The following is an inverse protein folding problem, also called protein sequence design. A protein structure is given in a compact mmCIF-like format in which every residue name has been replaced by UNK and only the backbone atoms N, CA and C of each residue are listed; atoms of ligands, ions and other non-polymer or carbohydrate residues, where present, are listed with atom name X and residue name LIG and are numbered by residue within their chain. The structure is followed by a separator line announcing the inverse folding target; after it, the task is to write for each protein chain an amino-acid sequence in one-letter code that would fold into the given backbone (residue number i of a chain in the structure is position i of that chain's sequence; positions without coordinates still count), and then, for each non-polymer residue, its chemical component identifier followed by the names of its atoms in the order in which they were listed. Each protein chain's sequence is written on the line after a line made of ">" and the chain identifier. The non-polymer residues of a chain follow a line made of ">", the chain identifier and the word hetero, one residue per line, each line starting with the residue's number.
data_IF_934844988142
#
_entry.id   IF_934844988142
#
_cell.length_a   1.000
_cell.length_b   1.000
_cell.length_c   1.000
_cell.angle_alpha   90.00
_cell.angle_beta   90.00
_cell.angle_gamma   90.00
#
_symmetry.space_group_name_H-M   'P 1'
#
loop_
_entity.id
_entity.type
_entity.pdbx_description
1 polymer ?
#
# COMPACT_ATOMS: atom_id res chain seq x y z
N UNK A 1 -7.57 43.01 -4.59
CA UNK A 1 -6.69 41.67 -5.54
C UNK A 1 -6.23 40.96 -4.58
N UNK A 2 -6.12 40.01 -4.03
CA UNK A 2 -5.06 39.16 -3.51
C UNK A 2 -3.99 38.93 -4.21
N UNK A 3 -2.35 38.61 -3.20
CA UNK A 3 -1.27 38.55 -3.53
C UNK A 3 -1.12 36.90 -3.71
N UNK A 4 -0.49 36.51 -4.36
CA UNK A 4 0.01 35.11 -4.33
C UNK A 4 1.34 34.93 -4.26
N UNK A 5 2.16 34.15 -3.55
CA UNK A 5 3.39 33.82 -3.00
C UNK A 5 3.50 32.24 -3.73
N UNK A 6 4.72 32.34 -4.58
CA UNK A 6 4.92 30.72 -4.85
C UNK A 6 6.73 30.99 -4.79
N UNK A 7 6.82 30.07 -4.28
CA UNK A 7 8.38 29.38 -3.40
C UNK A 7 8.71 27.94 -3.61
N UNK A 8 7.65 27.00 -3.95
CA UNK A 8 8.31 25.50 -4.61
C UNK A 8 8.19 25.77 -6.14
N UNK A 9 9.58 26.46 -5.91
CA UNK A 9 10.34 26.98 -7.55
C UNK A 9 11.06 27.95 -7.34
N UNK A 10 11.12 28.51 -8.41
CA UNK A 10 11.82 30.04 -8.07
C UNK A 10 10.67 31.15 -7.49
N UNK A 11 11.48 32.27 -6.86
CA UNK A 11 10.21 33.16 -5.93
C UNK A 11 9.44 33.92 -6.72
N UNK A 12 8.16 33.49 -7.17
CA UNK A 12 7.32 34.64 -7.76
C UNK A 12 6.31 35.70 -7.07
N UNK A 13 5.89 36.47 -7.51
CA UNK A 13 5.04 37.31 -6.32
C UNK A 13 3.76 37.72 -7.28
N UNK A 14 2.36 37.08 -7.51
CA UNK A 14 1.72 37.41 -8.30
C UNK A 14 0.22 38.44 -7.38
N UNK A 15 -0.04 39.26 -8.52
CA UNK A 15 -1.35 40.30 -8.44
C UNK A 15 -2.10 39.88 -9.38
N UNK A 16 -3.16 39.00 -9.42
CA UNK A 16 -3.64 37.96 -10.48
C UNK A 16 -2.81 37.60 -11.75
N UNK A 17 -2.67 38.04 -12.77
CA UNK A 17 -2.17 37.06 -13.90
C UNK A 17 -0.62 38.38 -13.54
N UNK A 18 -0.93 38.97 -12.92
CA UNK A 18 0.87 40.02 -13.53
C UNK A 18 1.75 39.64 -12.25
N UNK A 19 2.90 39.50 -12.74
CA UNK A 19 3.85 39.16 -11.60
C UNK A 19 4.17 40.47 -10.90
N UNK A 20 4.64 40.77 -9.36
CA UNK A 20 5.20 41.73 -8.97
C UNK A 20 6.58 41.84 -9.12
N UNK A 21 7.37 42.71 -9.06
CA UNK A 21 8.65 43.34 -9.53
C UNK A 21 9.59 43.15 -7.97
N UNK A 22 10.01 42.18 -7.19
CA UNK A 22 10.45 42.23 -5.63
C UNK A 22 11.97 42.21 -5.60
N UNK A 23 12.45 42.85 -6.81
CA UNK A 23 13.88 43.46 -6.88
C UNK A 23 14.77 42.72 -6.54
N UNK A 24 15.94 42.26 -6.40
CA UNK A 24 17.20 41.51 -6.63
C UNK A 24 17.05 40.38 -5.47
N UNK A 25 17.94 39.70 -5.91
CA UNK A 25 18.21 38.34 -4.72
C UNK A 25 18.17 37.98 -3.09
N UNK A 26 18.85 39.52 -2.76
CA UNK A 26 18.77 39.25 -1.34
C UNK A 26 17.72 40.21 -1.19
N UNK A 27 17.12 41.31 -1.49
CA UNK A 27 15.68 41.37 -0.96
C UNK A 27 14.43 40.10 -0.99
N UNK A 28 14.46 39.54 -2.34
CA UNK A 28 13.99 38.16 -2.58
C UNK A 28 13.83 37.13 -1.32
N UNK A 29 15.57 36.90 -0.97
CA UNK A 29 15.52 36.33 0.61
C UNK A 29 14.75 36.27 1.77
N UNK A 30 14.80 38.01 2.10
CA UNK A 30 14.48 38.38 3.33
C UNK A 30 12.76 38.20 2.94
N UNK A 31 12.41 38.74 1.99
CA UNK A 31 10.82 37.83 1.34
C UNK A 31 10.51 36.48 2.22
N UNK A 32 11.52 35.57 1.78
CA UNK A 32 11.26 34.22 1.39
C UNK A 32 11.65 34.09 2.75
N UNK A 33 12.19 34.22 3.79
CA UNK A 33 12.00 34.01 4.87
C UNK A 33 10.67 34.27 5.92
N UNK A 34 10.53 35.74 5.12
CA UNK A 34 9.21 36.17 5.84
C UNK A 34 7.84 35.41 5.77
N UNK A 35 7.59 34.47 4.28
CA UNK A 35 6.76 33.28 3.87
C UNK A 35 7.01 32.36 4.99
N UNK A 36 7.81 31.65 4.70
CA UNK A 36 8.18 30.89 5.63
C UNK A 36 7.60 30.75 6.91
N UNK A 37 7.89 31.91 7.94
CA UNK A 37 7.37 32.10 9.14
C UNK A 37 6.51 32.96 8.47
N UNK A 38 5.40 33.02 7.96
CA UNK A 38 4.12 33.70 7.89
C UNK A 38 3.49 33.98 9.12
N UNK A 39 2.93 35.07 9.41
CA UNK A 39 2.13 35.37 10.73
C UNK A 39 2.57 34.62 12.09
N UNK A 40 4.29 34.53 11.43
CA UNK A 40 5.04 34.47 13.01
C UNK A 40 6.30 35.94 13.04
N UNK A 41 6.61 36.00 14.33
CA UNK A 41 7.66 37.32 14.41
C UNK A 41 8.67 37.04 13.41
N UNK A 42 9.64 36.69 13.12
CA UNK A 42 11.14 36.68 12.84
C UNK A 42 11.84 38.03 13.39
N UNK A 43 12.60 37.17 14.21
CA UNK A 43 14.05 38.42 15.33
C UNK A 43 14.84 39.56 13.60
N UNK A 44 15.28 40.26 14.14
CA UNK A 44 16.21 41.10 13.12
C UNK A 44 17.41 40.17 13.33
N UNK A 45 18.13 39.86 13.99
CA UNK A 45 19.11 38.54 14.34
C UNK A 45 19.19 37.35 13.50
N UNK A 46 17.78 37.15 13.18
CA UNK A 46 17.70 35.56 12.84
C UNK A 46 17.12 36.13 11.35
N UNK A 47 17.05 37.08 10.84
CA UNK A 47 16.90 37.79 9.74
C UNK A 47 18.03 37.46 8.45
N UNK A 48 18.89 38.76 9.92
CA UNK A 48 20.43 38.63 9.51
C UNK A 48 21.23 37.26 9.53
N UNK A 49 21.13 36.52 9.91
CA UNK A 49 21.73 35.25 10.22
C UNK A 49 21.20 34.25 8.75
N UNK A 50 19.97 34.46 8.70
CA UNK A 50 19.11 33.39 7.29
C UNK A 50 19.48 34.11 6.07
N UNK A 51 19.98 35.47 6.11
CA UNK A 51 19.97 35.68 4.37
C UNK A 51 21.22 35.83 4.67
N UNK A 52 21.67 36.45 5.60
CA UNK A 52 23.54 36.55 5.26
C UNK A 52 24.56 35.69 5.38
N UNK A 53 23.79 34.33 6.40
CA UNK A 53 24.98 33.65 7.01
C UNK A 53 26.15 34.35 7.97
N UNK A 54 27.13 33.79 7.75
CA UNK A 54 28.17 33.83 8.77
C UNK A 54 29.24 35.39 7.75
N UNK A 55 28.49 35.70 6.75
CA UNK A 55 29.22 36.87 6.19
C UNK A 55 28.00 38.02 6.10
N UNK A 56 28.35 38.83 6.85
CA UNK A 56 26.87 40.20 6.58
C UNK A 56 27.62 41.35 6.43
N UNK A 57 27.03 42.10 5.40
CA UNK A 57 27.81 43.18 5.11
C UNK A 57 27.66 44.48 6.21
N UNK A 58 29.10 45.01 6.67
CA UNK A 58 28.91 46.18 7.63
C UNK A 58 27.70 46.73 8.10
N UNK A 59 27.32 47.37 7.33
CA UNK A 59 26.02 47.70 7.40
C UNK A 59 24.28 46.77 7.59
N UNK A 60 24.30 45.76 7.21
CA UNK A 60 23.41 44.72 7.69
C UNK A 60 22.27 44.93 8.10
N UNK A 61 21.91 45.58 8.89
CA UNK A 61 20.83 46.21 9.35
C UNK A 61 19.96 47.31 8.89
N UNK A 62 21.26 47.97 8.14
CA UNK A 62 20.98 49.31 7.35
C UNK A 62 20.30 48.96 6.17
N UNK A 63 20.88 47.97 5.39
CA UNK A 63 20.13 47.44 4.54
C UNK A 63 19.21 46.37 4.42
N UNK A 64 18.76 45.80 5.16
CA UNK A 64 17.99 44.96 5.75
C UNK A 64 16.39 45.76 6.13
N UNK A 65 16.50 47.00 6.76
CA UNK A 65 15.34 48.26 6.50
C UNK A 65 14.90 48.65 5.49
N UNK A 66 16.54 49.12 4.92
CA UNK A 66 16.25 49.22 3.07
C UNK A 66 15.35 47.92 2.41
N UNK A 67 15.49 46.85 2.64
CA UNK A 67 14.97 45.63 1.48
C UNK A 67 13.71 45.81 2.22
N UNK A 68 13.28 45.87 3.45
CA UNK A 68 12.41 45.94 4.18
C UNK A 68 10.88 47.41 3.18
N UNK A 69 11.13 47.75 3.81
CA UNK A 69 10.84 49.70 2.95
C UNK A 69 10.45 48.99 1.41
N UNK A 70 11.40 48.88 0.85
CA UNK A 70 10.72 48.37 -0.58
C UNK A 70 10.21 47.08 -0.72
N UNK A 71 10.05 46.08 -0.14
CA UNK A 71 8.94 45.01 0.23
C UNK A 71 7.96 45.79 0.30
N UNK A 72 7.74 46.34 1.59
CA UNK A 72 6.49 47.15 1.78
C UNK A 72 5.67 47.91 0.56
N UNK A 73 6.34 48.84 -0.31
CA UNK A 73 6.00 49.51 -1.34
C UNK A 73 5.90 48.64 -2.32
N UNK A 74 6.41 47.22 -2.80
CA UNK A 74 6.35 46.53 -4.21
C UNK A 74 4.73 45.77 -3.62
N UNK A 75 5.00 45.35 -2.25
CA UNK A 75 3.09 44.22 -2.03
C UNK A 75 2.42 45.06 -2.09
N UNK A 76 2.22 46.49 -1.21
CA UNK A 76 1.49 47.20 -1.77
C UNK A 76 -0.50 46.96 -1.61
N UNK A 77 -0.42 46.27 -0.17
CA UNK A 77 -1.43 45.26 0.55
C UNK A 77 -1.27 44.27 1.36
N UNK A 78 0.09 43.56 1.71
CA UNK A 78 0.45 42.85 2.35
C UNK A 78 0.69 43.53 3.46
N UNK A 79 0.46 43.55 4.16
CA UNK A 79 1.49 44.01 5.85
C UNK A 79 2.81 43.57 6.27
N UNK A 80 3.55 44.08 6.32
CA UNK A 80 4.85 44.01 7.28
C UNK A 80 5.32 44.58 8.34
N UNK A 81 4.65 44.26 9.59
CA UNK A 81 4.79 45.09 10.71
C UNK A 81 5.84 44.63 11.61
N UNK A 82 6.62 45.75 12.31
CA UNK A 82 7.49 45.27 13.42
C UNK A 82 6.81 45.07 14.36
N UNK A 83 7.13 44.20 14.77
CA UNK A 83 6.35 43.59 16.37
C UNK A 83 7.79 43.01 17.16
N UNK A 84 7.97 43.12 18.67
CA UNK A 84 8.90 42.74 19.32
C UNK A 84 10.28 42.70 19.52
N UNK A 85 10.87 43.53 18.55
CA UNK A 85 11.99 43.90 18.04
C UNK A 85 12.62 42.88 16.74
N UNK A 86 11.44 42.27 15.89
CA UNK A 86 11.22 41.43 14.48
C UNK A 86 10.39 42.26 13.75
N UNK A 87 10.07 41.19 12.83
CA UNK A 87 9.47 41.91 11.13
C UNK A 87 8.03 40.63 11.34
N UNK A 88 7.06 40.56 11.28
CA UNK A 88 6.22 39.27 10.83
C UNK A 88 5.46 40.15 9.25
N UNK A 89 5.19 39.38 8.21
CA UNK A 89 4.60 39.47 7.31
C UNK A 89 3.22 38.70 7.29
N UNK A 90 1.76 39.54 7.32
CA UNK A 90 0.53 38.90 7.82
C UNK A 90 -0.09 39.28 6.58
N UNK A 91 -0.30 37.48 6.09
CA UNK A 91 -1.46 36.93 5.23
C UNK A 91 -2.23 35.83 5.14
N UNK A 92 -2.89 35.74 4.69
CA UNK A 92 -3.14 34.13 4.30
C UNK A 92 -2.50 33.36 4.22
N UNK A 93 -2.12 32.12 5.09
CA UNK A 93 -1.24 30.85 4.24
C UNK A 93 -1.63 30.71 3.53
N UNK A 94 -3.42 30.15 3.05
CA UNK A 94 -3.25 30.16 1.48
C UNK A 94 -3.02 30.48 0.41
N UNK A 95 -2.47 31.47 0.39
CA UNK A 95 -1.74 31.89 -0.65
C UNK A 95 -0.82 32.06 -0.92
N UNK A 96 -0.13 31.71 0.06
CA UNK A 96 1.64 30.81 -0.54
C UNK A 96 1.66 29.29 -0.54
N UNK A 97 2.12 29.13 -1.68
CA UNK A 97 2.08 27.48 -1.88
C UNK A 97 2.78 26.42 -1.32
N UNK A 98 3.75 27.06 -0.05
CA UNK A 98 4.28 26.49 0.70
C UNK A 98 3.50 25.93 1.49
N UNK A 99 2.82 26.47 2.50
CA UNK A 99 1.59 26.19 3.44
C UNK A 99 1.01 25.65 2.74
N UNK A 100 0.33 26.17 1.45
CA UNK A 100 -0.96 24.75 0.98
C UNK A 100 -0.35 23.85 0.41
N UNK A 101 0.70 23.90 0.11
CA UNK A 101 1.57 22.12 0.36
C UNK A 101 1.55 21.68 1.22
N UNK A 102 2.08 22.33 2.66
CA UNK A 102 2.01 21.65 3.82
C UNK A 102 0.10 21.12 4.38
N UNK A 103 -0.37 21.88 4.29
CA UNK A 103 -1.94 21.68 5.09
C UNK A 103 -2.56 20.77 3.54
N UNK A 104 -2.16 20.55 2.54
CA UNK A 104 -2.82 19.54 1.40
C UNK A 104 -2.00 17.82 1.82
N UNK A 105 -0.86 18.29 2.15
CA UNK A 105 -0.38 16.61 2.57
C UNK A 105 -0.87 16.56 4.29
N UNK A 106 -1.17 17.35 4.87
CA UNK A 106 -1.83 16.79 6.39
C UNK A 106 -3.75 16.20 6.10
N UNK A 107 -3.87 17.02 4.49
CA UNK A 107 -5.52 16.57 4.41
C UNK A 107 -5.22 14.88 3.73
N UNK A 108 -3.90 14.78 3.54
CA UNK A 108 -4.19 13.32 2.41
C UNK A 108 -4.55 13.46 1.01
N UNK A 109 -3.95 15.03 0.19
CA UNK A 109 -4.00 15.21 -0.87
C UNK A 109 -3.13 15.37 -1.38
N UNK A 110 -2.07 14.21 -1.54
CA UNK A 110 -0.83 14.49 -2.06
C UNK A 110 -0.41 15.04 -3.82
N UNK A 111 -1.62 14.52 -4.31
CA UNK A 111 -2.16 14.97 -5.75
C UNK A 111 -1.81 16.62 -6.31
N UNK A 112 -3.09 16.57 -5.37
CA UNK A 112 -2.85 18.29 -5.71
C UNK A 112 -1.70 19.20 -4.75
N UNK A 113 -1.20 18.73 -3.46
CA UNK A 113 -0.22 19.34 -3.36
C UNK A 113 0.90 19.20 -3.66
N UNK A 114 1.42 17.99 -4.82
CA UNK A 114 2.45 17.85 -5.33
C UNK A 114 2.47 19.04 -7.11
N UNK A 115 1.39 18.96 -7.52
CA UNK A 115 0.80 19.94 -8.82
C UNK A 115 1.49 21.48 -8.09
N UNK A 116 1.61 21.80 -7.04
CA UNK A 116 2.17 23.37 -6.76
C UNK A 116 3.18 23.32 -7.08
N UNK A 117 4.27 22.35 -7.23
CA UNK A 117 5.86 22.23 -7.09
C UNK A 117 5.85 22.57 -8.74
N UNK A 118 6.41 23.36 -8.18
CA UNK A 118 7.16 24.08 -10.09
C UNK A 118 8.51 23.46 -10.70
N UNK A 119 9.27 23.74 -9.48
CA UNK A 119 11.40 23.46 -9.49
C UNK A 119 12.02 23.29 -8.26
N UNK A 120 12.82 23.57 -8.20
CA UNK A 120 13.52 23.50 -6.94
C UNK A 120 13.16 24.43 -6.21
N UNK A 121 12.53 24.37 -4.72
CA UNK A 121 12.67 25.13 -3.71
C UNK A 121 13.44 26.07 -3.42
N UNK A 122 12.58 27.44 -3.39
CA UNK A 122 13.56 28.80 -3.49
C UNK A 122 14.76 28.93 -4.74
N UNK A 123 14.08 27.98 -5.96
CA UNK A 123 15.50 28.33 -6.71
C UNK A 123 15.79 29.78 -6.83
N UNK A 124 17.35 29.64 -6.83
CA UNK A 124 17.92 30.90 -7.11
C UNK A 124 18.22 31.53 -5.76
N UNK A 125 17.87 31.81 -4.91
CA UNK A 125 18.08 32.09 -3.54
C UNK A 125 19.39 30.85 -2.88
N UNK A 126 20.38 31.46 -2.31
CA UNK A 126 21.50 31.31 -1.82
C UNK A 126 22.09 31.02 -0.67
N UNK A 127 22.76 30.54 0.47
CA UNK A 127 23.27 30.97 1.64
C UNK A 127 22.88 29.18 2.04
N UNK A 128 23.15 29.19 3.40
CA UNK A 128 23.38 27.58 4.11
C UNK A 128 21.82 26.90 4.45
N UNK A 129 21.23 28.35 5.45
CA UNK A 129 19.73 28.17 5.52
C UNK A 129 18.44 28.00 4.39
N UNK A 130 19.04 28.31 3.27
CA UNK A 130 18.19 28.04 1.90
C UNK A 130 18.53 27.00 1.14
N UNK A 131 19.92 26.32 2.34
CA UNK A 131 20.47 25.16 0.94
C UNK A 131 19.57 23.75 1.87
N UNK A 132 19.64 24.20 3.22
CA UNK A 132 19.06 23.16 4.65
C UNK A 132 17.60 22.93 3.84
N UNK A 133 16.65 24.61 4.18
CA UNK A 133 15.72 24.31 3.85
C UNK A 133 15.22 23.17 2.39
N UNK A 134 15.89 23.81 1.17
CA UNK A 134 16.24 23.23 0.38
C UNK A 134 16.10 21.36 0.29
N UNK A 135 16.58 20.82 1.35
CA UNK A 135 17.17 19.39 1.15
C UNK A 135 15.96 19.38 2.32
N UNK A 136 15.43 19.40 3.12
CA UNK A 136 14.39 19.38 4.16
C UNK A 136 12.84 18.94 3.38
N UNK A 137 12.40 20.44 2.28
CA UNK A 137 11.63 20.39 1.56
C UNK A 137 11.22 19.48 0.27
N UNK A 138 12.67 18.77 -0.31
CA UNK A 138 12.96 17.59 -0.65
C UNK A 138 12.15 16.47 -0.72
N UNK A 139 12.75 16.56 0.67
CA UNK A 139 12.11 14.82 1.56
C UNK A 139 11.33 15.05 1.66
N UNK A 140 10.18 16.11 2.01
CA UNK A 140 8.91 16.30 1.60
C UNK A 140 7.95 16.12 0.68
N UNK A 141 8.46 16.53 -0.60
CA UNK A 141 8.21 16.20 -1.80
C UNK A 141 8.22 14.66 -1.68
N UNK A 142 8.95 14.04 -1.94
CA UNK A 142 9.74 13.09 -1.72
C UNK A 142 8.50 11.68 -1.40
N UNK A 143 8.62 12.43 -0.20
CA UNK A 143 7.47 11.68 0.45
C UNK A 143 5.81 11.62 0.24
N UNK A 144 5.50 12.80 -0.02
CA UNK A 144 4.21 13.25 -0.57
C UNK A 144 4.42 12.46 -1.96
N UNK A 145 5.07 12.35 -3.06
CA UNK A 145 4.84 11.46 -4.13
C UNK A 145 4.94 10.21 -4.04
N UNK A 146 5.31 9.76 -3.03
CA UNK A 146 5.28 8.07 -2.11
C UNK A 146 4.08 7.96 -1.69
N UNK A 147 3.43 8.74 -0.96
CA UNK A 147 1.99 8.72 -0.72
C UNK A 147 1.01 8.81 -1.36
N UNK A 148 1.52 9.83 -2.79
CA UNK A 148 0.64 9.68 -4.11
C UNK A 148 0.50 8.77 -4.89
N UNK A 149 1.60 7.68 -4.73
CA UNK A 149 1.83 6.58 -5.27
C UNK A 149 0.90 5.24 -4.74
N UNK A 150 1.14 5.55 -2.88
CA UNK A 150 0.06 4.74 -2.54
C UNK A 150 -1.29 4.58 -2.84
N UNK A 151 -1.54 5.96 -2.88
CA UNK A 151 -2.82 6.39 -2.94
C UNK A 151 -3.27 5.59 -4.66
N UNK A 152 -2.31 5.98 -5.76
CA UNK A 152 -3.05 5.42 -6.73
C UNK A 152 -2.96 4.02 -7.79
N UNK A 153 -1.84 3.34 -6.50
CA UNK A 153 -2.03 1.64 -6.02
C UNK A 153 -3.20 1.16 -5.55
N UNK A 154 -3.53 1.83 -4.58
CA UNK A 154 -4.71 1.54 -3.81
C UNK A 154 -6.26 1.56 -4.88
N UNK A 155 -6.33 2.69 -5.25
CA UNK A 155 -7.40 3.09 -6.85
C UNK A 155 -6.78 1.73 -7.99
N UNK A 156 -5.97 0.83 -7.84
CA UNK A 156 -6.00 0.10 -9.13
C UNK A 156 -5.13 0.08 -10.33
N UNK A 157 -3.99 1.66 -9.86
CA UNK A 157 -3.74 1.96 -10.86
C UNK A 157 -2.10 0.80 -11.62
N UNK A 158 -1.91 0.08 -11.10
CA UNK A 158 -1.22 -1.21 -11.33
C UNK A 158 -0.22 -1.03 -12.75
N UNK A 159 -0.70 -1.07 -13.79
CA UNK A 159 -0.29 -1.73 -15.00
C UNK A 159 0.81 0.21 -15.68
N UNK A 160 -0.03 1.19 -15.21
CA UNK A 160 0.92 2.14 -15.36
C UNK A 160 2.21 3.10 -14.76
N UNK A 161 2.02 2.29 -13.52
CA UNK A 161 2.82 3.23 -12.57
C UNK A 161 4.64 1.97 -12.88
N UNK A 162 4.14 0.24 -13.17
CA UNK A 162 5.32 0.03 -13.51
C UNK A 162 6.61 0.38 -13.73
N UNK A 163 6.19 1.24 -15.01
CA UNK A 163 7.80 1.87 -15.67
C UNK A 163 7.92 2.80 -15.10
N UNK A 164 7.31 3.85 -14.14
CA UNK A 164 7.95 4.87 -13.84
C UNK A 164 8.51 4.25 -11.97
N UNK A 165 7.64 3.22 -11.54
CA UNK A 165 8.24 2.91 -10.42
C UNK A 165 9.71 1.82 -10.93
N UNK A 166 9.81 1.35 -12.26
CA UNK A 166 11.22 0.77 -12.21
C UNK A 166 11.95 1.45 -12.14
N UNK A 167 12.41 2.95 -12.80
CA UNK A 167 12.77 3.77 -13.34
C UNK A 167 13.69 4.14 -11.68
N UNK A 168 12.93 4.92 -10.90
CA UNK A 168 13.01 5.49 -9.45
C UNK A 168 13.28 4.01 -8.82
N UNK A 169 13.30 3.00 -8.92
CA UNK A 169 13.77 1.89 -8.04
C UNK A 169 15.16 1.49 -8.36
N UNK A 170 15.62 1.67 -9.38
CA UNK A 170 16.98 2.15 -10.03
C UNK A 170 17.73 3.03 -9.80
N UNK A 171 16.93 4.12 -9.72
CA UNK A 171 17.94 5.39 -9.00
C UNK A 171 18.55 5.04 -7.21
N UNK A 172 17.22 4.47 -6.79
CA UNK A 172 17.28 4.65 -5.62
C UNK A 172 17.08 3.12 -4.60
N UNK A 173 18.13 2.09 -5.13
CA UNK A 173 18.17 0.62 -5.06
C UNK A 173 18.24 0.21 -3.70
N UNK A 174 17.94 0.85 -2.89
CA UNK A 174 18.33 0.50 -1.43
C UNK A 174 16.94 1.20 -0.57
N UNK A 175 15.89 2.10 -1.64
CA UNK A 175 14.84 2.49 -1.31
C UNK A 175 13.66 1.25 -0.75
N UNK A 176 13.08 0.58 0.31
CA UNK A 176 12.73 0.04 0.38
C UNK A 176 11.23 0.29 0.27
N UNK A 177 10.58 1.55 0.54
CA UNK A 177 9.26 1.64 0.56
C UNK A 177 9.02 2.18 -1.26
N UNK A 178 9.48 2.13 -1.71
CA UNK A 178 10.04 2.26 -3.36
C UNK A 178 9.69 0.92 -4.01
N UNK A 179 10.88 0.09 -3.61
CA UNK A 179 10.57 -1.33 -3.69
C UNK A 179 9.23 -2.54 -3.77
N UNK A 180 8.43 -1.64 -2.50
CA UNK A 180 7.50 -2.62 -2.07
C UNK A 180 5.93 -1.88 -2.49
N UNK A 181 6.37 -0.71 -3.14
CA UNK A 181 5.39 0.11 -4.22
C UNK A 181 5.21 -0.43 -5.65
N UNK A 182 6.59 -0.92 -6.22
CA UNK A 182 6.68 -1.85 -7.45
C UNK A 182 6.36 -3.20 -7.46
N UNK A 183 6.17 -3.35 -6.07
CA UNK A 183 6.46 -4.98 -6.05
C UNK A 183 4.41 -4.78 -5.94
N UNK A 184 3.72 -3.91 -5.50
CA UNK A 184 2.32 -3.91 -5.28
C UNK A 184 1.96 -3.99 -7.07
N UNK A 185 2.67 -3.10 -7.81
CA UNK A 185 2.23 -2.97 -9.00
C UNK A 185 2.35 -3.88 -10.15
N UNK A 186 3.27 -4.66 -9.44
CA UNK A 186 3.33 -6.05 -10.19
C UNK A 186 2.72 -6.86 -10.31
N UNK A 187 2.33 -7.25 -8.98
CA UNK A 187 1.45 -8.18 -8.39
C UNK A 187 -0.02 -8.02 -8.88
N UNK A 188 -0.53 -6.53 -8.65
CA UNK A 188 -1.88 -5.85 -9.23
C UNK A 188 -1.91 -5.99 -10.79
N UNK A 189 -0.68 -5.88 -11.67
CA UNK A 189 -0.48 -6.23 -13.31
C UNK A 189 -0.80 -7.84 -13.58
N UNK A 190 -1.05 -8.90 -12.67
CA UNK A 190 -0.51 -10.10 -12.77
C UNK A 190 0.79 -10.88 -12.70
N UNK A 191 2.03 -10.04 -12.46
CA UNK A 191 3.30 -10.19 -12.16
C UNK A 191 3.89 -10.74 -11.60
N UNK A 192 3.20 -11.92 -10.61
CA UNK A 192 3.69 -12.41 -9.30
C UNK A 192 5.50 -12.32 -8.93
N UNK A 193 5.70 -13.40 -10.41
CA UNK A 193 7.06 -14.12 -10.35
C UNK A 193 8.02 -12.73 -10.61
N UNK A 194 7.71 -11.41 -11.18
CA UNK A 194 8.61 -10.29 -11.56
C UNK A 194 8.78 -9.77 -10.22
N UNK A 195 7.61 -9.89 -9.41
CA UNK A 195 7.83 -8.68 -7.91
C UNK A 195 8.75 -9.59 -7.17
N UNK A 196 8.78 -11.22 -7.00
CA UNK A 196 9.29 -12.02 -6.35
C UNK A 196 10.75 -12.20 -6.75
N UNK A 197 11.10 -12.02 -7.78
CA UNK A 197 12.48 -11.63 -8.46
C UNK A 197 13.13 -10.70 -8.08
N UNK A 198 12.15 -8.98 -8.27
CA UNK A 198 12.76 -7.91 -7.36
C UNK A 198 12.84 -7.53 -6.11
N UNK A 199 12.15 -8.44 -5.11
CA UNK A 199 12.21 -8.91 -3.46
C UNK A 199 13.64 -9.66 -3.71
N UNK A 200 14.21 -10.32 -4.16
CA UNK A 200 14.95 -11.43 -3.72
C UNK A 200 16.44 -10.06 -4.71
N UNK A 201 15.91 -9.82 -5.30
CA UNK A 201 17.67 -8.52 -5.96
C UNK A 201 17.54 -7.62 -4.79
N UNK A 202 16.45 -6.90 -4.51
CA UNK A 202 17.17 -5.93 -3.27
C UNK A 202 17.37 -7.06 -1.89
N UNK A 203 16.80 -7.86 -1.42
CA UNK A 203 17.34 -8.40 -0.08
C UNK A 203 18.87 -8.96 -0.23
N UNK A 204 19.49 -9.05 -1.47
CA UNK A 204 20.93 -9.24 -1.67
C UNK A 204 21.74 -8.34 -1.54
N UNK A 205 20.97 -6.78 -1.99
CA UNK A 205 21.73 -5.90 -1.96
C UNK A 205 21.84 -5.09 -0.68
N UNK A 206 20.74 -5.27 -0.08
CA UNK A 206 20.41 -4.65 1.55
C UNK A 206 21.27 -5.79 2.31
N UNK A 207 21.77 -6.40 2.24
CA UNK A 207 22.88 -7.47 3.07
C UNK A 207 24.39 -7.37 2.41
N UNK A 208 24.48 -7.44 1.02
CA UNK A 208 25.60 -6.78 0.68
C UNK A 208 26.04 -5.80 0.82
N UNK A 209 25.47 -4.80 0.96
CA UNK A 209 25.54 -3.15 0.79
C UNK A 209 25.87 -2.43 2.01
N UNK A 210 24.44 -3.19 3.18
CA UNK A 210 24.04 -2.47 4.64
C UNK A 210 24.34 -3.79 5.21
N UNK A 211 24.61 -5.02 5.26
CA UNK A 211 24.60 -5.82 6.46
C UNK A 211 23.34 -6.08 6.79
N UNK A 212 21.97 -5.61 6.24
CA UNK A 212 20.69 -5.90 6.63
C UNK A 212 19.81 -6.79 5.88
N UNK A 213 18.83 -7.17 6.57
CA UNK A 213 17.75 -7.57 6.24
C UNK A 213 16.34 -6.88 5.75
N UNK A 214 15.66 -7.16 4.43
CA UNK A 214 14.56 -6.19 4.42
C UNK A 214 13.84 -6.22 5.13
N UNK A 215 13.05 -4.90 5.93
CA UNK A 215 12.03 -4.56 7.02
C UNK A 215 10.84 -4.98 7.16
N UNK A 216 9.98 -5.52 7.84
CA UNK A 216 9.08 -5.88 8.35
C UNK A 216 7.76 -6.32 6.91
N UNK A 217 7.03 -4.84 6.84
CA UNK A 217 6.38 -4.37 5.45
C UNK A 217 6.75 -4.95 4.29
N UNK A 218 8.37 -5.49 3.77
CA UNK A 218 8.39 -6.04 2.62
C UNK A 218 8.48 -7.31 2.84
N UNK A 219 9.22 -7.91 3.81
CA UNK A 219 8.80 -9.28 4.25
C UNK A 219 7.49 -9.71 4.15
N UNK A 220 6.39 -8.91 4.83
CA UNK A 220 5.35 -9.69 5.32
C UNK A 220 4.59 -9.50 3.55
N UNK A 221 4.91 -8.63 2.99
CA UNK A 221 4.47 -7.88 1.43
C UNK A 221 4.95 -9.81 0.38
N UNK A 222 5.96 -9.95 0.56
CA UNK A 222 6.72 -10.92 0.17
C UNK A 222 6.04 -12.55 0.48
N UNK A 223 5.90 -12.71 2.02
CA UNK A 223 5.31 -13.91 2.37
C UNK A 223 4.00 -13.67 2.27
N UNK A 224 3.37 -12.87 1.81
CA UNK A 224 1.92 -12.73 1.21
C UNK A 224 1.69 -13.06 -0.41
N UNK A 225 3.23 -13.17 -1.00
CA UNK A 225 3.66 -14.01 -2.39
C UNK A 225 3.89 -15.55 -2.01
N UNK A 226 3.90 -15.74 -1.18
CA UNK A 226 4.14 -17.02 -0.87
C UNK A 226 2.98 -18.23 -0.11
N UNK A 227 2.28 -17.51 -0.06
CA UNK A 227 0.84 -18.10 0.96
C UNK A 227 0.12 -18.05 -0.69
N UNK A 228 -0.43 -19.30 -0.55
CA UNK A 228 -1.65 -19.46 -1.02
C UNK A 228 -2.96 -18.70 -0.80
N UNK A 229 -3.88 -17.88 -1.69
CA UNK A 229 -5.08 -17.14 -1.43
C UNK A 229 -5.53 -17.94 -0.43
N UNK A 230 -5.96 -18.34 0.95
CA UNK A 230 -6.72 -18.43 1.83
C UNK A 230 -6.78 -17.84 3.06
N UNK A 231 -8.15 -17.46 3.52
CA UNK A 231 -8.66 -17.04 4.38
C UNK A 231 -10.37 -18.08 4.95
N UNK A 232 -10.32 -17.91 6.00
CA UNK A 232 -11.36 -18.67 6.73
C UNK A 232 -12.81 -18.17 5.64
N UNK A 233 -12.71 -17.08 5.06
CA UNK A 233 -13.62 -16.24 4.74
C UNK A 233 -13.85 -16.55 3.27
N UNK A 234 -13.08 -16.35 2.45
CA UNK A 234 -12.81 -16.59 0.94
C UNK A 234 -12.59 -17.65 0.31
N UNK A 235 -13.33 -18.22 -0.48
CA UNK A 235 -13.54 -19.43 -1.53
C UNK A 235 -13.97 -18.37 -2.59
N UNK A 236 -12.97 -18.50 -3.61
CA UNK A 236 -13.01 -17.38 -5.10
C UNK A 236 -14.13 -17.29 -5.55
N UNK A 237 -13.89 -16.49 -5.82
CA UNK A 237 -15.15 -15.65 -6.53
C UNK A 237 -16.18 -16.49 -7.34
N UNK A 238 -17.55 -16.40 -7.05
CA UNK A 238 -18.43 -16.71 -7.82
C UNK A 238 -18.14 -16.20 -9.50
N UNK A 239 -17.90 -17.50 -10.42
CA UNK A 239 -17.76 -17.31 -11.41
C UNK A 239 -18.99 -16.98 -12.18
N UNK A 240 -19.50 -15.56 -12.77
CA UNK A 240 -20.69 -14.95 -13.32
C UNK A 240 -21.35 -15.94 -14.58
N UNK A 241 -22.55 -16.10 -14.76
CA UNK A 241 -23.27 -16.90 -15.99
C UNK A 241 -23.61 -18.36 -16.04
N UNK A 242 -23.19 -18.89 -14.49
CA UNK A 242 -23.66 -20.61 -14.29
C UNK A 242 -25.00 -20.43 -15.14
N UNK A 243 -25.04 -20.85 -16.69
CA UNK A 243 -25.86 -21.56 -17.47
C UNK A 243 -26.59 -23.13 -17.52
N UNK A 244 -26.00 -23.79 -16.47
CA UNK A 244 -26.21 -25.06 -16.37
C UNK A 244 -27.00 -25.28 -15.44
N UNK A 245 -28.73 -25.49 -15.38
CA UNK A 245 -29.58 -26.18 -14.36
C UNK A 245 -28.56 -27.32 -13.57
N UNK A 246 -28.06 -26.83 -12.34
CA UNK A 246 -28.51 -27.83 -11.71
C UNK A 246 -29.60 -28.52 -10.74
N UNK A 247 -29.84 -29.99 -10.93
CA UNK A 247 -30.84 -30.50 -9.86
C UNK A 247 -29.94 -30.00 -8.57
N UNK A 248 -30.09 -28.93 -7.75
CA UNK A 248 -29.54 -28.27 -6.89
C UNK A 248 -28.75 -29.71 -6.03
N UNK A 249 -27.23 -29.28 -5.88
CA UNK A 249 -26.81 -30.15 -5.16
C UNK A 249 -27.51 -29.62 -4.13
N UNK A 250 -28.21 -31.25 -3.20
CA UNK A 250 -28.64 -30.90 -1.93
C UNK A 250 -27.79 -32.10 -1.19
N UNK A 251 -26.91 -31.87 -0.44
CA UNK A 251 -26.62 -32.75 0.48
C UNK A 251 -27.16 -33.28 1.40
N UNK A 252 -27.41 -34.66 1.42
CA UNK A 252 -28.05 -35.59 2.36
C UNK A 252 -26.74 -36.34 3.05
N UNK A 253 -25.59 -36.02 2.50
CA UNK A 253 -24.48 -36.51 3.71
C UNK A 253 -23.55 -35.25 4.11
N UNK A 254 -22.94 -35.38 4.65
CA UNK A 254 -22.21 -33.85 5.21
C UNK A 254 -20.75 -34.43 4.36
N UNK A 255 -20.37 -35.24 3.70
CA UNK A 255 -19.67 -35.33 2.63
C UNK A 255 -19.99 -35.28 0.80
N UNK A 256 -19.68 -34.58 -0.22
CA UNK A 256 -20.10 -34.82 -1.26
C UNK A 256 -19.14 -35.05 -2.11
N UNK A 257 -19.26 -35.90 -3.64
CA UNK A 257 -18.07 -36.27 -3.91
C UNK A 257 -18.79 -35.65 -5.63
N UNK A 258 -18.42 -34.89 -6.43
CA UNK A 258 -18.44 -34.35 -7.51
C UNK A 258 -17.60 -34.56 -8.88
N UNK A 259 -17.67 -35.68 -9.36
CA UNK A 259 -16.75 -36.69 -10.01
C UNK A 259 -17.21 -35.98 -11.56
N UNK A 260 -16.30 -36.31 -12.97
CA UNK A 260 -16.36 -35.92 -14.12
C UNK A 260 -15.91 -35.74 -14.91
N UNK A 261 -15.46 -35.91 -16.38
CA UNK A 261 -15.10 -35.67 -17.21
C UNK A 261 -13.98 -33.84 -17.10
N UNK A 262 -12.98 -33.35 -17.63
CA UNK A 262 -12.01 -32.33 -17.80
C UNK A 262 -13.33 -31.30 -18.06
N UNK A 263 -13.45 -30.34 -17.78
CA UNK A 263 -14.63 -28.55 -18.40
C UNK A 263 -16.08 -29.12 -17.68
N UNK A 264 -16.69 -30.30 -17.47
CA UNK A 264 -17.85 -30.51 -16.76
C UNK A 264 -17.65 -29.52 -15.77
N UNK A 265 -17.36 -28.58 -15.50
CA UNK A 265 -17.93 -27.51 -14.53
C UNK A 265 -17.84 -27.98 -13.05
N UNK A 266 -17.24 -29.27 -12.71
CA UNK A 266 -17.12 -29.53 -11.51
C UNK A 266 -16.86 -28.06 -10.53
N UNK A 267 -15.70 -28.00 -10.69
CA UNK A 267 -14.84 -26.99 -9.93
C UNK A 267 -16.37 -25.68 -9.81
N UNK A 268 -16.86 -25.39 -10.78
CA UNK A 268 -17.92 -24.05 -10.96
C UNK A 268 -19.09 -24.39 -9.96
N UNK A 269 -19.60 -25.85 -10.28
CA UNK A 269 -20.66 -26.18 -9.40
C UNK A 269 -20.46 -26.04 -8.11
N UNK A 270 -19.27 -26.77 -7.46
CA UNK A 270 -18.90 -26.60 -5.99
C UNK A 270 -18.56 -24.96 -5.41
N UNK A 271 -18.18 -24.39 -6.21
CA UNK A 271 -18.25 -22.83 -5.68
C UNK A 271 -19.35 -21.81 -5.68
N UNK A 272 -20.24 -22.44 -6.71
CA UNK A 272 -21.28 -21.79 -6.95
C UNK A 272 -22.49 -21.97 -5.45
N UNK A 273 -22.63 -23.48 -5.33
CA UNK A 273 -23.09 -24.15 -4.32
C UNK A 273 -22.53 -23.49 -2.77
N UNK A 274 -21.34 -23.46 -2.65
CA UNK A 274 -20.67 -23.05 -1.22
C UNK A 274 -21.19 -21.56 -1.34
N UNK A 275 -21.34 -20.69 -2.63
CA UNK A 275 -21.46 -19.27 -2.14
C UNK A 275 -23.47 -19.18 -1.94
N UNK A 276 -24.14 -19.94 -2.45
CA UNK A 276 -25.37 -19.76 -2.23
C UNK A 276 -25.73 -20.25 -0.88
N UNK A 277 -25.09 -21.26 -0.12
CA UNK A 277 -24.78 -21.87 0.95
C UNK A 277 -24.09 -21.18 2.07
N UNK A 278 -23.87 -20.02 2.12
CA UNK A 278 -22.51 -19.48 3.03
C UNK A 278 -23.15 -19.47 4.66
N UNK A 279 -24.58 -19.13 4.27
CA UNK A 279 -25.36 -18.78 5.77
C UNK A 279 -25.27 -20.08 6.47
N UNK A 280 -24.89 -21.10 6.23
CA UNK A 280 -25.15 -22.79 6.74
C UNK A 280 -23.86 -22.68 7.19
N UNK A 281 -23.07 -21.70 7.21
CA UNK A 281 -21.94 -22.53 7.79
C UNK A 281 -20.92 -20.85 8.36
N UNK A 282 -21.17 -20.44 9.77
CA UNK A 282 -21.53 -19.08 9.93
C UNK A 282 -19.49 -19.47 10.92
N UNK A 283 -19.18 -20.51 11.04
CA UNK A 283 -18.03 -20.12 11.79
C UNK A 283 -16.83 -20.40 10.50
N UNK A 284 -16.70 -20.58 9.25
CA UNK A 284 -16.05 -20.27 7.85
C UNK A 284 -16.18 -20.75 7.20
N UNK A 285 -15.58 -20.99 5.87
CA UNK A 285 -15.47 -21.83 4.87
C UNK A 285 -13.94 -21.40 4.60
N UNK A 286 -13.24 -22.93 3.61
CA UNK A 286 -12.02 -23.74 3.63
C UNK A 286 -12.23 -23.86 2.09
N UNK A 287 -11.30 -23.27 1.03
CA UNK A 287 -11.19 -23.93 -0.24
C UNK A 287 -9.70 -24.37 -0.88
N UNK A 288 -9.60 -25.43 -1.20
CA UNK A 288 -8.23 -26.02 -2.06
C UNK A 288 -8.48 -26.60 -3.00
N UNK A 289 -7.35 -25.97 -3.89
CA UNK A 289 -7.22 -26.97 -5.30
C UNK A 289 -6.11 -28.15 -4.52
N UNK A 290 -6.47 -29.11 -5.20
CA UNK A 290 -5.38 -30.48 -4.31
C UNK A 290 -4.52 -31.10 -5.86
N UNK A 291 -4.70 -30.01 -6.55
CA UNK A 291 -3.73 -30.66 -8.33
C UNK A 291 -2.07 -30.62 -7.61
N UNK A 292 -1.32 -31.60 -7.07
CA UNK A 292 -0.29 -31.68 -7.37
C UNK A 292 -0.07 -31.41 -5.79
N UNK A 293 -0.85 -31.06 -4.40
CA UNK A 293 -0.93 -31.30 -3.09
C UNK A 293 -0.80 -32.26 -2.07
N UNK A 294 0.30 -32.21 -1.39
CA UNK A 294 0.57 -33.14 -0.37
C UNK A 294 -0.56 -33.01 0.98
N UNK A 295 -1.27 -33.91 1.08
CA UNK A 295 -2.24 -33.18 2.51
C UNK A 295 -1.47 -33.00 3.55
N UNK A 296 -0.38 -33.27 4.09
CA UNK A 296 0.08 -32.46 5.03
C UNK A 296 0.48 -31.62 5.11
N UNK A 297 0.78 -30.83 4.24
CA UNK A 297 0.85 -29.44 3.58
C UNK A 297 -0.18 -28.61 4.09
N UNK A 298 -1.22 -29.13 3.60
CA UNK A 298 -2.82 -28.64 3.30
C UNK A 298 -3.01 -28.74 4.89
N UNK A 299 -3.27 -29.33 5.55
CA UNK A 299 -3.46 -29.78 6.76
C UNK A 299 -2.55 -28.90 8.00
N UNK A 300 -1.62 -28.40 7.45
CA UNK A 300 -0.24 -27.46 8.27
C UNK A 300 -0.89 -26.21 8.01
N UNK A 301 -1.99 -26.23 6.80
CA UNK A 301 -2.31 -24.51 5.97
C UNK A 301 -3.51 -24.18 6.87
N UNK A 302 -4.20 -25.07 6.69
CA UNK A 302 -5.93 -25.00 7.03
C UNK A 302 -5.34 -24.73 8.72
N UNK A 303 -4.61 -25.41 9.87
CA UNK A 303 -3.94 -25.04 11.17
C UNK A 303 -3.51 -23.65 11.10
N UNK A 304 -2.96 -23.33 10.41
CA UNK A 304 -3.02 -21.71 10.52
C UNK A 304 -3.72 -20.95 9.95
N UNK A 305 -5.29 -21.18 8.93
CA UNK A 305 -5.51 -20.39 8.75
C UNK A 305 -6.77 -20.40 9.97
N UNK A 306 -7.05 -21.72 10.75
CA UNK A 306 -8.01 -21.48 11.84
C UNK A 306 -7.62 -20.68 13.29
N UNK A 307 -6.25 -20.08 12.90
CA UNK A 307 -5.33 -19.42 13.97
C UNK A 307 -4.18 -19.88 14.57
N UNK A 308 -4.02 -21.02 14.57
CA UNK A 308 -2.62 -22.16 15.24
C UNK A 308 -1.85 -21.38 14.54
N UNK A 309 -0.90 -20.62 15.59
CA UNK A 309 0.69 -20.23 15.34
C UNK A 309 1.58 -20.91 14.68
N UNK A 310 2.30 -21.16 14.10
CA UNK A 310 3.72 -21.84 13.93
C UNK A 310 3.97 -22.87 14.80
N UNK A 311 4.69 -22.03 15.77
CA UNK A 311 5.04 -22.87 16.74
C UNK A 311 4.00 -23.49 17.44
N UNK A 312 2.72 -23.71 17.62
CA UNK A 312 1.65 -24.78 17.96
C UNK A 312 1.33 -25.50 17.11
N UNK A 313 1.73 -25.95 16.02
CA UNK A 313 1.91 -26.75 14.93
C UNK A 313 2.85 -28.06 15.32
N UNK A 314 2.27 -29.16 15.66
CA UNK A 314 2.97 -30.25 15.77
C UNK A 314 3.72 -30.84 14.28
N UNK A 315 5.01 -31.40 14.46
CA UNK A 315 6.16 -32.19 13.77
C UNK A 315 5.36 -31.97 13.16
N UNK A 316 4.64 -33.76 13.38
CA UNK A 316 4.17 -35.00 12.70
C UNK A 316 2.75 -35.11 12.03
N UNK A 317 2.59 -35.15 10.74
CA UNK A 317 1.81 -35.07 10.03
C UNK A 317 0.20 -35.96 10.60
N UNK A 318 0.16 -36.50 11.16
CA UNK A 318 -0.61 -37.49 12.20
C UNK A 318 -1.30 -36.37 13.41
N UNK A 319 -0.50 -35.56 14.10
CA UNK A 319 -0.50 -35.31 15.17
C UNK A 319 -1.35 -33.52 14.53
N UNK A 320 -0.94 -33.04 13.33
CA UNK A 320 -1.49 -31.92 12.85
C UNK A 320 -2.89 -32.27 12.47
N UNK A 321 -3.63 -33.76 11.72
CA UNK A 321 -4.41 -34.11 11.29
C UNK A 321 -5.55 -34.29 12.48
N UNK A 322 -4.90 -34.36 14.02
CA UNK A 322 -5.43 -35.02 15.09
C UNK A 322 -5.87 -33.47 15.44
N UNK A 323 -4.83 -32.36 15.58
CA UNK A 323 -5.47 -31.24 15.86
C UNK A 323 -6.26 -30.36 15.13
N UNK A 324 -6.16 -30.32 13.44
CA UNK A 324 -6.85 -29.91 12.55
C UNK A 324 -8.72 -30.22 13.30
N UNK A 325 -8.84 -32.07 13.06
CA UNK A 325 -9.94 -32.05 14.02
C UNK A 325 -10.67 -31.69 15.36
N UNK A 326 -9.48 -31.60 16.13
CA UNK A 326 -9.95 -30.99 17.69
C UNK A 326 -10.71 -29.84 17.40
N UNK A 327 -9.72 -28.76 16.37
CA UNK A 327 -10.24 -28.08 15.99
C UNK A 327 -11.53 -27.63 15.41
N UNK A 328 -11.93 -28.37 13.98
CA UNK A 328 -13.43 -28.13 14.06
C UNK A 328 -14.43 -28.81 14.60
N UNK A 329 -14.01 -29.82 15.52
CA UNK A 329 -15.33 -30.59 16.63
C UNK A 329 -16.35 -29.97 16.86
N UNK A 330 -16.64 -28.95 17.06
CA UNK A 330 -17.44 -27.68 17.81
C UNK A 330 -18.01 -26.41 16.33
N UNK A 331 -17.37 -26.64 15.43
CA UNK A 331 -17.63 -25.72 14.38
C UNK A 331 -18.08 -26.02 12.87
N UNK A 332 -19.38 -25.00 12.83
CA UNK A 332 -20.29 -25.28 11.33
C UNK A 332 -19.46 -24.70 10.37
N UNK A 333 -18.11 -25.55 9.62
CA UNK A 333 -17.51 -25.27 8.90
C UNK A 333 -18.18 -25.87 7.04
N UNK A 334 -17.47 -25.02 6.18
CA UNK A 334 -17.70 -25.92 4.64
C UNK A 334 -16.44 -25.72 3.89
N UNK A 335 -16.20 -26.97 3.85
CA UNK A 335 -14.53 -27.35 3.32
C UNK A 335 -14.99 -27.63 2.08
N UNK A 336 -14.25 -27.06 0.82
CA UNK A 336 -14.27 -27.26 -0.77
C UNK A 336 -12.82 -27.95 -0.94
N UNK A 337 -12.82 -28.87 -1.40
CA UNK A 337 -11.62 -29.93 -2.08
C UNK A 337 -10.89 -29.85 -3.01
N UNK A 338 -10.90 -29.30 -4.24
CA UNK A 338 -11.01 -28.90 -5.61
C UNK A 338 -10.00 -30.18 -6.46
N UNK A 339 -9.97 -30.94 -7.20
CA UNK A 339 -9.34 -31.34 -7.67
C UNK A 339 -8.27 -32.26 -7.32
N UNK A 340 -9.42 -33.39 -5.83
CA UNK A 340 -8.71 -34.47 -5.75
C UNK A 340 -8.17 -35.70 -7.06
N UNK A 341 -7.10 -35.83 -6.20
CA UNK A 341 -6.39 -37.00 -7.28
C UNK A 341 -6.82 -38.66 -6.25
N UNK A 342 -7.32 -38.61 -5.55
CA UNK A 342 -8.50 -39.80 -5.10
C UNK A 342 -8.01 -39.75 -3.50
N UNK A 343 -9.01 -40.77 -2.91
CA UNK A 343 -9.50 -41.12 -1.43
C UNK A 343 -8.26 -40.72 -0.57
N UNK A 344 -7.11 -41.17 -0.79
CA UNK A 344 -5.29 -41.01 0.75
C UNK A 344 -5.54 -39.28 0.52
N UNK A 345 -5.73 -38.83 -0.62
CA UNK A 345 -5.43 -37.32 -0.68
C UNK A 345 -6.56 -36.52 -0.15
N UNK A 346 -7.60 -36.97 0.42
CA UNK A 346 -9.10 -36.44 0.49
C UNK A 346 -8.95 -36.78 2.12
N UNK A 347 -8.77 -37.93 2.70
CA UNK A 347 -9.17 -38.21 3.99
C UNK A 347 -8.12 -37.47 5.20
N UNK A 348 -6.93 -37.14 4.87
CA UNK A 348 -6.51 -36.02 6.10
C UNK A 348 -7.10 -34.65 6.64
N UNK A 349 -7.90 -34.77 5.63
CA UNK A 349 -8.69 -33.20 5.48
C UNK A 349 -9.91 -33.22 5.89
N UNK A 350 -10.70 -34.36 6.08
CA UNK A 350 -11.74 -34.62 7.10
C UNK A 350 -11.89 -34.19 8.17
N UNK A 351 -12.67 -33.46 8.58
CA UNK A 351 -13.26 -33.04 9.73
C UNK A 351 -13.56 -33.50 10.68
N UNK A 352 -13.59 -34.89 10.24
CA UNK A 352 -14.41 -35.78 11.57
C UNK A 352 -15.56 -35.49 12.33
N UNK A 353 -16.49 -34.42 11.78
CA UNK A 353 -17.70 -33.81 12.44
C UNK A 353 -18.82 -33.66 11.66
N UNK A 354 -20.04 -34.11 11.91
CA UNK A 354 -21.21 -34.29 10.80
C UNK A 354 -21.60 -32.31 10.63
N UNK A 355 -21.15 -31.69 11.85
CA UNK A 355 -21.10 -30.03 11.93
C UNK A 355 -20.65 -29.50 10.03
N UNK A 356 -19.37 -29.89 10.36
CA UNK A 356 -18.84 -29.77 8.73
C UNK A 356 -19.20 -30.43 7.29
N UNK A 357 -19.53 -29.37 6.84
CA UNK A 357 -19.56 -30.23 5.37
C UNK A 357 -18.45 -29.78 4.16
N UNK A 358 -18.42 -31.25 3.49
CA UNK A 358 -16.88 -31.36 2.64
C UNK A 358 -17.68 -31.44 1.17
N UNK A 359 -17.15 -30.83 0.50
CA UNK A 359 -17.58 -30.69 -0.97
C UNK A 359 -16.55 -31.26 -1.79
N UNK A 360 -15.92 -32.35 -2.61
CA UNK A 360 -14.94 -32.55 -2.97
C UNK A 360 -15.26 -32.55 -4.74
N UNK A 361 -14.53 -32.03 -5.25
CA UNK A 361 -14.14 -32.61 -6.89
C UNK A 361 -12.48 -33.25 -7.44
N UNK A 362 -13.46 -33.98 -8.33
CA UNK A 362 -12.12 -35.17 -8.89
C UNK A 362 -13.03 -35.61 -10.35
N UNK A 363 -11.76 -36.05 -10.96
CA UNK A 363 -11.82 -36.49 -12.25
C UNK A 363 -12.01 -37.78 -11.94
N UNK A 364 -11.65 -39.07 -10.93
CA UNK A 364 -11.65 -40.14 -11.18
C UNK A 364 -12.65 -40.01 -10.22
N UNK A 365 -13.37 -41.58 -9.85
CA UNK A 365 -14.61 -41.56 -8.73
C UNK A 365 -13.31 -41.77 -7.64
N UNK A 366 -14.62 -41.65 -6.61
CA UNK A 366 -13.75 -41.97 -4.94
C UNK A 366 -14.20 -42.62 -4.57
N UNK A 367 -14.35 -43.66 -4.96
CA UNK A 367 -15.66 -44.90 -3.83
C UNK A 367 -14.79 -45.36 -2.40
N UNK A 368 -13.56 -45.01 -2.25
CA UNK A 368 -13.60 -44.95 -1.04
C UNK A 368 -14.29 -43.98 0.45
N UNK A 369 -14.16 -42.88 -0.62
CA UNK A 369 -14.84 -41.95 0.09
C UNK A 369 -16.22 -41.99 0.37
N UNK A 370 -16.87 -42.93 -0.55
CA UNK A 370 -18.47 -43.43 -0.30
C UNK A 370 -18.69 -44.46 0.30
N UNK A 371 -17.58 -45.58 0.43
CA UNK A 371 -17.69 -46.86 1.13
C UNK A 371 -17.48 -46.58 2.81
N UNK A 372 -16.09 -46.10 2.94
CA UNK A 372 -15.71 -45.76 4.10
C UNK A 372 -16.28 -44.53 4.34
N UNK A 373 -16.94 -43.46 4.30
CA UNK A 373 -16.93 -42.42 4.87
C UNK A 373 -18.24 -41.87 4.68
N UNK A 374 -19.26 -42.56 3.75
CA UNK A 374 -20.58 -42.49 3.45
C UNK A 374 -20.73 -41.07 2.59
N UNK A 375 -20.22 -40.87 1.73
CA UNK A 375 -19.64 -39.36 0.92
C UNK A 375 -20.83 -39.72 -0.60
N UNK A 376 -21.64 -38.65 -0.49
CA UNK A 376 -22.51 -38.77 -1.43
C UNK A 376 -21.92 -38.30 -2.99
N UNK A 377 -22.22 -39.54 -3.66
CA UNK A 377 -21.35 -39.38 -5.14
C UNK A 377 -22.56 -38.42 -6.31
N UNK A 378 -22.12 -37.41 -6.46
CA UNK A 378 -22.75 -36.58 -7.59
C UNK A 378 -21.72 -37.14 -9.23
N UNK A 379 -22.24 -37.07 -9.75
CA UNK A 379 -21.67 -37.40 -11.87
C UNK A 379 -22.24 -36.21 -12.15
N UNK A 380 -21.36 -35.42 -13.21
CA UNK A 380 -21.36 -34.26 -13.63
C UNK A 380 -21.21 -35.23 -15.62
N UNK A 381 -21.87 -34.70 -16.26
CA UNK A 381 -21.85 -35.50 -18.06
C UNK A 381 -20.91 -34.89 -18.91
#
# INVERSE_FOLDING_TARGET
>A
MTLEFRVLGALEVRRGADLVEVGHARQRSVLAVLLVDVNQVVGVEQLLSRVWGDAPPRQARAALYSYLSRLRTALGGVPIRRRSGGYVLETDPATIDLHRFHSLVALGRPAEALALVRGEPFEGLHGEWFANLRKTLTGEITAAELDHTDSRLAAGEHRSLIAEMTARTTEHPLDERLAGQLMRALIGAGRRSDALAHYARLRHRLADELGLDPGPALRDLAASLHRPQWSPRRIPLDPAGFAGAPAALVPDSPIVTITGPPGAGKTRLALHWAHEHAGDHPDGRLFVDLTGADPADVVREFLLVLGTSQDGIPPEPHAQTALYRTLLADRRMLIVLDNAADTAQVVPLLPGTPLCRVVVTSRERLPGLVTAYGAQPVVLG
#
